data_IF_667130118826
#
_entry.id   IF_667130118826
#
_cell.length_a   1.000
_cell.length_b   1.000
_cell.length_c   1.000
_cell.angle_alpha   90.00
_cell.angle_beta   90.00
_cell.angle_gamma   90.00
#
_symmetry.space_group_name_H-M   'P 1'
#
loop_
_entity.id
_entity.type
_entity.pdbx_description
1 polymer ?
#
# COMPACT_ATOMS: atom_id res chain seq x y z
N UNK A 1 -34.63 -57.13 11.22
CA UNK A 1 -36.16 -57.09 11.17
C UNK A 1 -36.96 -56.42 10.11
N UNK A 2 -37.70 -56.75 9.02
CA UNK A 2 -38.69 -56.27 8.15
C UNK A 2 -39.89 -56.32 9.12
N UNK A 3 -40.88 -54.73 8.74
CA UNK A 3 -42.07 -54.85 9.81
C UNK A 3 -42.65 -53.52 8.69
N UNK A 4 -44.18 -53.66 9.33
CA UNK A 4 -44.73 -52.53 8.64
C UNK A 4 -44.83 -51.61 9.98
N UNK A 5 -43.97 -50.39 9.54
CA UNK A 5 -43.96 -49.37 10.76
C UNK A 5 -45.08 -48.61 10.75
N UNK A 6 -45.29 -47.88 11.71
CA UNK A 6 -46.83 -47.51 11.99
C UNK A 6 -46.33 -45.73 13.03
N UNK A 7 -46.45 -44.73 12.68
CA UNK A 7 -46.24 -43.19 13.15
C UNK A 7 -46.33 -43.92 15.06
N UNK A 8 -47.85 -44.82 15.37
CA UNK A 8 -47.50 -44.93 16.79
C UNK A 8 -46.66 -46.19 17.38
N UNK A 9 -45.80 -47.00 16.57
CA UNK A 9 -45.44 -47.35 16.77
C UNK A 9 -44.00 -46.90 17.45
N UNK A 10 -43.23 -45.81 15.97
CA UNK A 10 -42.41 -45.82 15.73
C UNK A 10 -42.28 -44.20 17.53
N UNK A 11 -43.11 -43.30 17.75
CA UNK A 11 -43.74 -42.91 18.86
C UNK A 11 -43.22 -43.63 20.48
N UNK A 12 -43.52 -44.70 20.22
CA UNK A 12 -43.56 -46.21 21.22
C UNK A 12 -42.16 -46.49 21.13
N UNK A 13 -41.75 -46.39 20.42
CA UNK A 13 -40.02 -47.37 20.31
C UNK A 13 -39.18 -46.47 21.15
N UNK A 14 -38.37 -47.53 22.05
CA UNK A 14 -37.64 -47.21 22.92
C UNK A 14 -36.27 -47.23 22.37
N UNK A 15 -35.03 -46.07 22.60
CA UNK A 15 -33.92 -46.57 22.48
C UNK A 15 -33.11 -47.86 22.89
N UNK A 16 -32.59 -48.47 21.91
CA UNK A 16 -31.73 -49.58 22.73
C UNK A 16 -30.11 -49.57 23.54
N UNK A 17 -29.98 -50.18 24.56
CA UNK A 17 -29.32 -49.93 25.14
C UNK A 17 -28.15 -49.75 24.74
N UNK A 18 -27.71 -50.42 24.07
CA UNK A 18 -26.28 -50.03 23.81
C UNK A 18 -26.65 -50.21 21.68
N UNK A 19 -25.60 -49.38 21.12
CA UNK A 19 -24.82 -49.28 19.71
C UNK A 19 -26.22 -48.44 19.16
N UNK A 20 -27.50 -49.45 18.23
CA UNK A 20 -27.98 -48.44 16.67
C UNK A 20 -29.04 -49.58 16.52
N UNK A 21 -30.29 -49.59 16.42
CA UNK A 21 -31.54 -50.18 16.01
C UNK A 21 -31.79 -49.93 14.46
N UNK A 22 -31.97 -50.84 13.98
CA UNK A 22 -32.46 -50.88 12.66
C UNK A 22 -33.54 -51.79 11.96
N UNK A 23 -34.46 -50.71 11.93
CA UNK A 23 -35.85 -51.53 11.37
C UNK A 23 -36.19 -51.10 10.26
N UNK A 24 -36.12 -52.22 8.89
CA UNK A 24 -37.32 -51.92 7.71
C UNK A 24 -38.43 -51.75 7.53
N UNK A 25 -38.85 -51.37 6.30
CA UNK A 25 -39.97 -50.97 6.43
C UNK A 25 -40.51 -51.51 5.41
N UNK A 26 -41.43 -52.66 6.21
CA UNK A 26 -42.11 -53.83 5.01
C UNK A 26 -42.52 -53.52 3.48
N UNK A 27 -43.84 -52.01 4.00
CA UNK A 27 -44.34 -51.57 2.63
C UNK A 27 -43.50 -50.58 1.54
N UNK A 28 -42.32 -49.90 2.19
CA UNK A 28 -41.08 -49.15 0.69
C UNK A 28 -40.03 -49.98 1.28
N UNK A 29 -39.94 -50.92 -0.24
CA UNK A 29 -38.18 -51.91 0.26
C UNK A 29 -37.08 -51.45 -0.09
N UNK A 30 -36.16 -51.31 1.37
CA UNK A 30 -35.17 -50.39 1.14
C UNK A 30 -35.15 -49.48 2.01
N UNK A 31 -36.22 -49.10 2.73
CA UNK A 31 -36.23 -48.04 3.80
C UNK A 31 -36.22 -48.61 4.78
N UNK A 32 -34.96 -47.81 5.94
CA UNK A 32 -34.92 -48.26 6.87
C UNK A 32 -35.06 -47.10 8.03
N UNK A 33 -35.66 -47.50 9.23
CA UNK A 33 -35.73 -46.51 10.64
C UNK A 33 -34.38 -46.98 11.20
N UNK A 34 -33.89 -45.98 11.42
CA UNK A 34 -32.53 -45.91 12.36
C UNK A 34 -32.62 -45.31 13.71
N UNK A 35 -32.22 -46.01 14.91
CA UNK A 35 -32.42 -45.18 16.30
C UNK A 35 -30.87 -45.81 16.92
N UNK A 36 -30.04 -44.41 17.37
CA UNK A 36 -29.37 -44.75 18.55
C UNK A 36 -29.55 -45.13 19.50
N UNK A 37 -28.99 -45.86 19.97
CA UNK A 37 -29.01 -45.25 21.92
C UNK A 37 -28.70 -44.56 22.47
N UNK A 38 -28.31 -42.56 21.97
CA UNK A 38 -28.79 -41.55 22.41
C UNK A 38 -29.79 -40.99 22.63
N UNK A 39 -30.91 -41.89 21.69
CA UNK A 39 -32.20 -41.61 20.96
C UNK A 39 -32.20 -40.62 19.55
N UNK A 40 -31.00 -40.53 19.25
CA UNK A 40 -31.28 -39.63 17.94
C UNK A 40 -31.43 -40.83 16.62
N UNK A 41 -32.58 -40.52 15.89
CA UNK A 41 -33.44 -41.04 15.19
C UNK A 41 -33.36 -40.79 13.55
N UNK A 42 -33.22 -41.47 12.74
CA UNK A 42 -33.11 -40.72 11.11
C UNK A 42 -33.56 -41.79 10.16
N UNK A 43 -34.15 -41.61 9.10
CA UNK A 43 -34.78 -42.01 7.81
C UNK A 43 -33.65 -42.24 7.23
N UNK A 44 -33.39 -43.96 6.51
CA UNK A 44 -32.73 -43.89 5.26
C UNK A 44 -33.13 -45.04 4.40
N UNK A 45 -32.52 -44.75 3.31
CA UNK A 45 -32.85 -46.04 2.49
C UNK A 45 -32.05 -46.23 1.65
N UNK A 46 -31.58 -47.85 1.36
CA UNK A 46 -31.14 -48.46 0.92
C UNK A 46 -31.08 -49.04 -0.87
N UNK A 47 -30.76 -48.92 -1.64
CA UNK A 47 -30.90 -49.14 -2.78
C UNK A 47 -29.61 -49.52 -3.64
N UNK A 48 -29.38 -49.67 -5.04
CA UNK A 48 -28.79 -50.33 -6.10
C UNK A 48 -28.70 -48.74 -7.35
N UNK A 49 -27.67 -48.35 -7.31
CA UNK A 49 -27.20 -47.34 -8.33
C UNK A 49 -27.25 -48.33 -9.89
N UNK A 50 -27.34 -47.59 -11.00
CA UNK A 50 -27.52 -47.99 -12.37
C UNK A 50 -26.16 -49.07 -12.59
N UNK A 51 -24.59 -49.25 -11.81
CA UNK A 51 -23.88 -49.36 -11.74
C UNK A 51 -23.96 -50.83 -10.86
N UNK A 52 -24.74 -50.98 -10.24
CA UNK A 52 -25.49 -52.14 -9.24
C UNK A 52 -24.21 -52.35 -8.20
N UNK A 53 -23.85 -50.74 -7.30
CA UNK A 53 -23.34 -50.99 -6.15
C UNK A 53 -24.23 -50.80 -5.61
N UNK A 54 -24.31 -51.39 -4.13
CA UNK A 54 -25.39 -51.03 -3.22
C UNK A 54 -24.93 -49.37 -2.31
N UNK A 55 -26.25 -48.58 -2.66
CA UNK A 55 -25.82 -47.18 -2.00
C UNK A 55 -27.18 -47.15 -0.21
N UNK A 56 -26.49 -46.43 0.47
CA UNK A 56 -27.23 -45.96 1.24
C UNK A 56 -27.05 -44.84 1.86
N UNK A 57 -28.13 -43.92 1.41
CA UNK A 57 -28.73 -42.50 1.67
C UNK A 57 -29.81 -42.46 2.70
N UNK A 58 -29.35 -41.31 3.60
CA UNK A 58 -29.69 -40.42 4.68
C UNK A 58 -30.67 -39.70 4.29
N UNK A 59 -32.13 -39.74 4.11
CA UNK A 59 -33.33 -39.05 3.86
C UNK A 59 -33.44 -37.72 5.10
N UNK A 60 -33.30 -37.97 6.54
CA UNK A 60 -33.79 -37.24 7.26
C UNK A 60 -34.10 -37.31 8.37
N UNK A 61 -33.82 -36.38 9.89
CA UNK A 61 -34.21 -36.85 11.14
C UNK A 61 -35.86 -36.76 11.52
N UNK A 62 -35.82 -37.86 12.67
CA UNK A 62 -37.30 -37.81 13.36
C UNK A 62 -36.82 -37.28 14.34
N UNK A 63 -38.22 -36.59 14.78
CA UNK A 63 -39.68 -36.35 13.94
C UNK A 63 -39.66 -35.57 12.85
N UNK A 64 -38.81 -34.76 12.68
CA UNK A 64 -38.64 -33.65 11.68
C UNK A 64 -39.41 -34.07 10.04
N UNK A 65 -38.70 -35.50 9.72
CA UNK A 65 -39.36 -36.17 8.70
C UNK A 65 -40.45 -37.19 9.09
N UNK A 66 -41.60 -37.19 8.74
CA UNK A 66 -42.58 -37.95 9.44
C UNK A 66 -42.66 -39.61 8.25
N UNK A 67 -43.17 -40.65 9.03
CA UNK A 67 -42.91 -42.00 8.14
C UNK A 67 -43.43 -41.91 6.86
N UNK A 68 -44.73 -41.38 6.73
CA UNK A 68 -45.70 -41.00 5.33
C UNK A 68 -44.54 -40.38 4.58
N UNK A 69 -43.91 -39.19 4.38
CA UNK A 69 -43.01 -38.58 3.99
C UNK A 69 -41.33 -39.49 3.55
N UNK A 70 -40.86 -40.01 4.67
CA UNK A 70 -39.89 -40.60 4.52
C UNK A 70 -40.27 -41.74 3.21
N UNK A 71 -41.23 -42.54 3.18
CA UNK A 71 -41.72 -43.24 2.70
C UNK A 71 -41.92 -42.64 1.06
N UNK A 72 -42.39 -41.79 0.75
CA UNK A 72 -42.08 -41.14 -0.50
C UNK A 72 -40.81 -40.39 -1.25
N UNK A 73 -40.37 -40.04 -0.12
CA UNK A 73 -38.69 -39.56 -0.19
C UNK A 73 -37.73 -40.82 -0.34
N UNK A 74 -38.36 -41.80 0.22
CA UNK A 74 -37.52 -43.17 -0.21
C UNK A 74 -37.54 -43.31 -2.10
N UNK A 75 -39.21 -43.87 -1.90
CA UNK A 75 -39.41 -43.81 -3.72
C UNK A 75 -38.58 -42.75 -4.63
N UNK A 76 -38.72 -41.82 -3.94
CA UNK A 76 -37.96 -40.30 -5.04
C UNK A 76 -36.56 -41.16 -5.26
N UNK A 77 -35.70 -40.93 -4.40
CA UNK A 77 -34.83 -41.30 -4.22
C UNK A 77 -34.16 -42.97 -4.74
N UNK A 78 -34.67 -44.16 -4.41
CA UNK A 78 -34.44 -45.25 -5.55
C UNK A 78 -34.73 -45.07 -6.90
N UNK A 79 -35.87 -44.19 -6.98
CA UNK A 79 -36.39 -44.17 -8.64
C UNK A 79 -34.52 -43.18 -9.15
N UNK A 80 -34.51 -42.02 -8.41
CA UNK A 80 -33.23 -41.59 -8.63
C UNK A 80 -31.96 -42.39 -8.81
N UNK A 81 -31.39 -43.00 -7.97
CA UNK A 81 -30.52 -44.14 -8.03
C UNK A 81 -30.72 -45.13 -9.28
N UNK A 82 -31.75 -45.49 -9.94
CA UNK A 82 -31.97 -46.19 -10.98
C UNK A 82 -31.78 -45.48 -12.31
N UNK A 83 -31.61 -44.35 -12.18
CA UNK A 83 -31.61 -42.90 -13.37
C UNK A 83 -30.06 -42.96 -13.37
N UNK A 84 -29.34 -43.08 -12.33
CA UNK A 84 -27.72 -42.88 -12.12
C UNK A 84 -27.62 -42.07 -11.43
N UNK A 85 -27.79 -41.36 -10.43
CA UNK A 85 -27.48 -39.97 -9.47
C UNK A 85 -27.15 -40.67 -8.67
N UNK A 86 -26.07 -40.65 -7.69
CA UNK A 86 -25.93 -40.93 -6.71
C UNK A 86 -25.26 -40.00 -6.05
N UNK A 87 -26.20 -39.29 -5.64
CA UNK A 87 -26.29 -38.14 -4.34
C UNK A 87 -25.13 -38.31 -3.06
N UNK A 88 -25.03 -39.92 -2.92
CA UNK A 88 -23.63 -40.06 -1.77
C UNK A 88 -21.93 -39.91 -2.12
N UNK A 89 -21.90 -40.50 -3.55
CA UNK A 89 -21.27 -39.80 -4.30
C UNK A 89 -20.73 -38.52 -4.51
N UNK A 90 -21.94 -37.55 -4.82
CA UNK A 90 -21.86 -36.57 -4.80
C UNK A 90 -21.50 -35.80 -3.60
N UNK A 91 -22.24 -36.02 -2.90
CA UNK A 91 -21.96 -35.12 -1.70
C UNK A 91 -20.33 -35.46 -0.68
N UNK A 92 -19.86 -36.74 -1.21
CA UNK A 92 -18.23 -36.87 -0.83
C UNK A 92 -17.29 -36.39 -1.99
N UNK A 93 -17.77 -36.15 -3.13
CA UNK A 93 -17.27 -35.60 -4.18
C UNK A 93 -16.68 -33.96 -3.40
N UNK A 94 -17.77 -33.41 -3.53
CA UNK A 94 -18.03 -31.77 -3.28
C UNK A 94 -17.45 -31.96 -1.77
N UNK A 95 -17.67 -33.03 -0.60
CA UNK A 95 -16.79 -32.78 0.49
C UNK A 95 -15.45 -32.89 0.15
N UNK A 96 -14.62 -33.63 -0.28
CA UNK A 96 -13.63 -34.24 -0.67
C UNK A 96 -12.90 -32.87 -1.34
N UNK A 97 -13.19 -32.12 -2.48
CA UNK A 97 -13.26 -30.83 -3.16
C UNK A 97 -13.12 -29.50 -2.42
N UNK A 98 -13.76 -29.96 -1.37
CA UNK A 98 -13.96 -28.64 -0.16
C UNK A 98 -12.47 -28.77 0.87
N UNK A 99 -12.36 -30.22 1.16
CA UNK A 99 -11.15 -30.42 1.72
C UNK A 99 -9.49 -30.01 1.65
N UNK A 100 -10.06 -31.03 -0.25
CA UNK A 100 -8.70 -29.94 -0.83
C UNK A 100 -8.38 -28.89 -0.99
N UNK A 101 -9.54 -27.74 -1.17
CA UNK A 101 -9.50 -26.40 -1.73
C UNK A 101 -9.02 -25.91 -0.50
N UNK A 102 -9.22 -26.38 1.05
CA UNK A 102 -8.79 -26.31 2.06
C UNK A 102 -7.11 -26.08 2.63
N UNK A 103 -7.04 -27.48 2.16
CA UNK A 103 -5.29 -27.88 2.11
C UNK A 103 -4.54 -26.93 1.27
N UNK A 104 -5.00 -26.15 0.24
CA UNK A 104 -4.12 -26.00 -0.98
C UNK A 104 -3.84 -24.65 0.62
N UNK A 105 -2.36 -23.81 0.00
CA UNK A 105 -2.31 -22.46 0.42
C UNK A 105 -3.07 -20.95 -0.01
N UNK A 106 -3.61 -20.46 0.99
CA UNK A 106 -4.28 -19.22 1.31
C UNK A 106 -3.58 -18.12 0.14
N UNK A 107 -4.11 -16.96 -0.47
CA UNK A 107 -3.69 -15.83 -0.70
C UNK A 107 -2.59 -15.45 -0.09
N UNK A 108 -3.13 -15.42 1.70
CA UNK A 108 -2.26 -14.49 2.62
C UNK A 108 -1.10 -15.24 2.35
N UNK A 109 -0.88 -16.97 3.03
CA UNK A 109 0.03 -17.39 3.27
C UNK A 109 1.28 -17.50 1.87
N UNK A 110 0.77 -17.70 0.78
CA UNK A 110 1.14 -16.97 -0.18
C UNK A 110 2.11 -16.03 -0.65
N UNK A 111 1.38 -15.01 -0.53
CA UNK A 111 1.48 -13.38 -0.27
C UNK A 111 2.86 -13.65 0.87
N UNK A 112 2.70 -13.98 1.99
CA UNK A 112 3.71 -13.84 3.51
C UNK A 112 5.27 -14.60 2.85
N UNK A 113 5.00 -15.96 2.23
CA UNK A 113 6.09 -16.35 2.00
C UNK A 113 6.99 -15.78 0.80
N UNK A 114 6.44 -15.14 -0.39
CA UNK A 114 6.54 -14.16 -1.70
C UNK A 114 7.35 -13.12 -0.62
N UNK A 115 7.38 -12.68 0.00
CA UNK A 115 7.02 -11.03 1.32
C UNK A 115 9.01 -11.57 1.44
N UNK A 116 8.54 -12.88 2.50
CA UNK A 116 10.31 -13.40 2.76
C UNK A 116 11.21 -13.68 1.81
N UNK A 117 10.77 -14.50 0.95
CA UNK A 117 11.68 -14.62 -0.45
C UNK A 117 12.23 -13.23 -1.05
N UNK A 118 11.74 -12.11 -0.81
CA UNK A 118 11.96 -10.71 -1.30
C UNK A 118 12.16 -9.94 -0.47
N UNK A 119 12.46 -10.11 0.61
CA UNK A 119 12.39 -9.37 1.79
C UNK A 119 14.26 -8.74 1.65
N UNK A 120 15.10 -9.73 1.89
CA UNK A 120 16.31 -9.02 1.24
C UNK A 120 16.71 -8.23 0.22
N UNK A 121 15.77 -7.93 -0.73
CA UNK A 121 15.96 -7.15 -2.15
C UNK A 121 15.77 -6.15 -1.61
N UNK A 122 14.86 -5.67 -0.98
CA UNK A 122 13.76 -4.46 -0.46
C UNK A 122 14.31 -3.76 0.51
N UNK A 123 14.24 -2.61 0.40
CA UNK A 123 14.61 -1.11 1.10
C UNK A 123 12.91 -1.97 2.79
N UNK A 124 13.74 -1.55 3.56
CA UNK A 124 12.57 -1.92 4.88
C UNK A 124 11.51 -1.15 4.45
N UNK A 125 11.34 0.13 3.68
CA UNK A 125 10.46 1.06 3.44
C UNK A 125 9.67 0.87 2.47
N UNK A 126 9.93 -0.47 1.77
CA UNK A 126 9.15 -0.66 0.37
C UNK A 126 8.26 -1.95 1.16
N UNK A 127 9.59 -2.62 1.84
CA UNK A 127 8.42 -4.11 2.60
C UNK A 127 7.47 -3.43 3.10
N UNK A 128 7.78 -2.55 4.15
CA UNK A 128 6.45 -1.88 5.23
C UNK A 128 5.46 -1.47 3.97
N UNK A 129 5.66 -1.17 3.00
CA UNK A 129 4.54 -0.14 2.28
C UNK A 129 3.62 -1.69 1.16
N UNK A 130 4.48 -2.42 1.21
CA UNK A 130 4.24 -4.15 0.33
C UNK A 130 3.41 -4.86 1.33
N UNK A 131 3.37 -4.74 2.64
CA UNK A 131 3.08 -5.48 3.83
C UNK A 131 1.48 -4.56 4.53
N UNK A 132 1.42 -3.88 4.49
CA UNK A 132 0.44 -2.32 4.87
C UNK A 132 -0.61 -2.96 3.95
N UNK A 133 0.10 -2.44 2.50
CA UNK A 133 -0.47 -3.21 1.22
C UNK A 133 -1.50 -4.17 1.23
N UNK A 134 -0.73 -5.22 1.59
CA UNK A 134 -1.30 -6.57 1.46
C UNK A 134 -2.43 -6.94 2.91
N UNK A 135 -1.80 -6.21 3.78
CA UNK A 135 -3.40 -6.20 5.32
C UNK A 135 -4.63 -5.83 5.15
N UNK A 136 -4.26 -4.43 4.57
CA UNK A 136 -5.60 -3.31 4.09
C UNK A 136 -6.46 -3.84 2.89
N UNK A 137 -5.36 -4.38 1.67
CA UNK A 137 -6.05 -4.36 0.24
C UNK A 137 -6.70 -5.47 0.01
N UNK A 138 -5.54 -6.39 0.13
CA UNK A 138 -5.30 -7.70 -0.28
C UNK A 138 -6.07 -8.61 0.71
N UNK A 139 -5.91 -9.22 2.44
CA UNK A 139 -5.79 -9.83 2.80
C UNK A 139 -8.03 -10.09 3.38
N UNK A 140 -8.10 -8.87 3.04
CA UNK A 140 -9.56 -8.84 3.79
C UNK A 140 -10.43 -9.19 2.78
N UNK A 141 -10.21 -9.00 1.31
CA UNK A 141 -11.23 -10.02 0.40
C UNK A 141 -10.42 -11.65 -0.21
N UNK A 142 -9.15 -11.06 -0.61
CA UNK A 142 -8.94 -12.50 -1.18
C UNK A 142 -7.85 -13.40 -0.10
N UNK A 143 -7.63 -12.99 0.93
CA UNK A 143 -6.24 -13.34 1.96
C UNK A 143 -6.90 -14.97 2.69
N UNK A 144 -8.24 -15.31 2.74
CA UNK A 144 -8.29 -16.58 3.19
C UNK A 144 -8.93 -17.61 1.80
N UNK A 145 -8.99 -16.96 0.80
CA UNK A 145 -8.69 -17.86 -0.25
C UNK A 145 -7.99 -18.16 -1.01
N UNK A 146 -8.10 -20.09 -1.67
CA UNK A 146 -7.01 -20.71 -2.34
C UNK A 146 -6.48 -20.06 -3.42
N UNK A 147 -5.37 -19.69 -3.49
CA UNK A 147 -4.75 -19.41 -4.89
C UNK A 147 -5.04 -19.54 -6.31
N UNK A 148 -5.21 -20.87 -6.09
CA UNK A 148 -5.63 -21.37 -7.43
C UNK A 148 -7.04 -20.69 -7.68
N UNK A 149 -7.69 -21.03 -6.94
CA UNK A 149 -8.79 -20.49 -6.79
C UNK A 149 -9.43 -18.88 -7.19
N UNK A 150 -8.38 -17.84 -7.06
CA UNK A 150 -8.66 -16.60 -8.09
C UNK A 150 -8.43 -16.20 -8.57
N UNK A 151 -9.48 -15.71 -9.38
CA UNK A 151 -9.53 -15.43 -10.99
C UNK A 151 -8.66 -14.01 -11.39
N UNK A 152 -9.14 -13.47 -12.47
CA UNK A 152 -8.50 -12.24 -12.71
C UNK A 152 -9.25 -11.41 -12.70
N UNK A 153 -11.06 -11.90 -12.84
CA UNK A 153 -12.10 -10.87 -12.36
C UNK A 153 -11.77 -10.52 -10.42
N UNK A 154 -11.36 -11.32 -9.97
CA UNK A 154 -11.39 -11.37 -8.43
C UNK A 154 -10.35 -9.86 -8.07
N UNK A 155 -9.30 -9.72 -8.65
CA UNK A 155 -7.63 -9.13 -8.64
C UNK A 155 -8.38 -7.63 -9.32
N UNK A 156 -9.21 -7.59 -10.26
CA UNK A 156 -9.30 -6.58 -11.37
C UNK A 156 -10.55 -5.39 -10.36
N UNK A 157 -11.47 -6.76 -9.97
CA UNK A 157 -12.60 -5.64 -8.75
C UNK A 157 -11.53 -5.43 -7.28
N UNK A 158 -10.64 -5.65 -7.05
CA UNK A 158 -10.14 -5.42 -6.41
C UNK A 158 -9.45 -4.22 -6.22
N UNK A 159 -8.98 -3.76 -7.60
CA UNK A 159 -7.86 -2.33 -7.77
C UNK A 159 -8.57 -1.76 -8.37
N UNK A 160 -9.63 -1.92 -9.18
CA UNK A 160 -11.07 -0.87 -9.02
C UNK A 160 -11.41 -0.30 -7.71
N UNK A 161 -11.91 -1.00 -6.83
CA UNK A 161 -12.61 -0.66 -6.21
C UNK A 161 -11.79 0.51 -5.21
N UNK A 162 -10.03 0.16 -5.35
CA UNK A 162 -9.09 1.16 -4.98
C UNK A 162 -9.20 2.38 -5.48
N UNK A 163 -8.85 2.15 -6.44
CA UNK A 163 -8.88 3.25 -7.31
C UNK A 163 -9.77 4.62 -7.76
N UNK A 164 -11.16 3.77 -7.32
CA UNK A 164 -12.49 5.09 -7.10
C UNK A 164 -12.58 5.97 -5.78
N UNK A 165 -11.17 5.75 -5.27
CA UNK A 165 -11.18 6.39 -3.83
C UNK A 165 -10.02 7.05 -3.67
N UNK A 166 -8.60 6.03 -4.31
CA UNK A 166 -7.24 6.60 -4.41
C UNK A 166 -6.29 6.19 -5.25
N UNK A 167 -6.54 6.71 -6.48
CA UNK A 167 -6.01 6.37 -7.73
C UNK A 167 -4.37 5.76 -7.48
N UNK A 168 -3.94 6.65 -7.02
CA UNK A 168 -2.29 6.03 -6.77
C UNK A 168 -1.87 5.34 -5.98
N UNK A 169 -2.75 4.67 -5.15
CA UNK A 169 -2.64 3.44 -4.13
C UNK A 169 -3.23 2.36 -4.58
N UNK A 170 -3.99 2.53 -5.66
CA UNK A 170 -4.83 1.54 -7.01
C UNK A 170 -3.43 1.49 -7.96
N UNK A 171 -2.84 2.01 -8.12
CA UNK A 171 -1.57 2.06 -9.21
C UNK A 171 -0.04 1.17 -8.59
N UNK A 172 -0.28 1.47 -7.27
CA UNK A 172 0.86 0.87 -6.43
C UNK A 172 0.22 -0.85 -5.93
N UNK A 173 -0.93 -1.20 -5.89
CA UNK A 173 -1.47 -2.00 -5.83
C UNK A 173 -1.47 -3.25 -6.46
N UNK A 174 -1.90 -2.73 -8.10
CA UNK A 174 -1.97 -3.23 -9.08
C UNK A 174 -0.51 -3.61 -9.27
N UNK A 175 0.59 -3.12 -9.14
CA UNK A 175 2.20 -3.39 -9.35
C UNK A 175 2.28 -4.41 -8.05
N UNK A 176 2.05 -4.50 -6.89
CA UNK A 176 2.59 -5.50 -5.75
C UNK A 176 1.65 -6.90 -6.13
N UNK A 177 0.49 -6.50 -6.21
CA UNK A 177 -0.45 -7.55 -7.30
C UNK A 177 0.35 -8.50 -8.20
N UNK A 178 0.87 -7.26 -9.05
CA UNK A 178 1.11 -8.30 -10.63
C UNK A 178 2.96 -8.90 -10.26
N UNK A 179 3.46 -8.31 -9.48
CA UNK A 179 4.52 -9.22 -9.21
C UNK A 179 4.79 -10.50 -8.62
N UNK A 180 3.34 -9.89 -7.01
CA UNK A 180 3.01 -11.23 -6.37
C UNK A 180 2.87 -12.79 -7.47
N UNK A 181 1.98 -12.16 -8.50
CA UNK A 181 0.94 -13.33 -9.35
C UNK A 181 2.27 -13.70 -10.36
N UNK A 182 3.14 -13.24 -10.80
CA UNK A 182 4.02 -13.42 -11.93
C UNK A 182 4.74 -14.54 -10.96
N UNK A 183 5.19 -14.03 -9.71
CA UNK A 183 6.02 -14.73 -8.53
C UNK A 183 5.11 -16.14 -8.50
N UNK A 184 4.44 -16.35 -8.32
CA UNK A 184 3.65 -17.20 -8.17
C UNK A 184 3.58 -18.23 -9.29
N UNK A 185 3.28 -17.88 -10.36
CA UNK A 185 3.75 -18.37 -11.45
C UNK A 185 4.82 -19.13 -11.38
N UNK A 186 6.06 -18.56 -11.70
CA UNK A 186 7.37 -18.86 -11.85
C UNK A 186 7.57 -20.17 -10.53
N UNK A 187 7.34 -19.51 -9.18
CA UNK A 187 7.07 -20.59 -8.48
C UNK A 187 6.09 -22.01 -8.79
N UNK A 188 5.68 -21.93 -9.46
CA UNK A 188 4.27 -23.29 -9.98
C UNK A 188 3.24 -23.55 -8.43
N UNK A 189 2.85 -22.26 -8.13
CA UNK A 189 1.88 -22.13 -7.41
C UNK A 189 0.39 -21.61 -8.20
N UNK A 190 0.43 -21.49 -9.37
CA UNK A 190 -0.63 -20.98 -9.93
C UNK A 190 -0.18 -21.80 -11.75
N UNK A 191 -0.78 -22.03 -12.42
CA UNK A 191 -0.69 -22.66 -14.03
C UNK A 191 -0.25 -21.44 -15.23
N UNK A 192 -1.20 -20.20 -15.08
CA UNK A 192 -0.84 -19.23 -15.49
C UNK A 192 -0.87 -17.82 -15.05
N UNK A 193 -0.20 -16.82 -15.51
CA UNK A 193 -0.26 -15.42 -15.07
C UNK A 193 -1.76 -15.11 -15.22
N UNK A 194 -2.06 -14.41 -13.81
CA UNK A 194 -3.56 -14.06 -13.66
C UNK A 194 -3.43 -12.61 -13.90
N UNK A 195 -2.79 -11.83 -13.48
CA UNK A 195 -2.16 -9.94 -13.63
C UNK A 195 -0.79 -9.85 -14.62
N UNK A 196 -1.05 -9.20 -15.52
CA UNK A 196 0.03 -9.22 -16.66
C UNK A 196 0.95 -8.05 -15.83
N UNK A 197 2.37 -8.10 -16.40
CA UNK A 197 3.15 -7.18 -15.69
C UNK A 197 3.03 -6.09 -16.31
N UNK A 198 2.64 -5.38 -17.53
CA UNK A 198 2.10 -4.15 -17.77
C UNK A 198 0.72 -3.87 -18.46
N UNK A 199 0.06 -3.91 -17.25
CA UNK A 199 -1.20 -3.57 -17.45
C UNK A 199 -1.57 -2.78 -16.29
N UNK A 200 -1.24 -1.99 -15.40
CA UNK A 200 -1.41 -0.75 -14.32
C UNK A 200 -2.02 0.24 -15.14
N UNK A 201 -0.99 0.59 -16.27
CA UNK A 201 -2.21 1.72 -17.00
C UNK A 201 -3.41 1.85 -17.66
N UNK A 202 -3.66 0.69 -18.04
CA UNK A 202 -5.19 0.41 -18.38
C UNK A 202 -5.91 0.08 -16.82
N UNK A 203 -5.02 -0.62 -16.04
CA UNK A 203 -6.77 -0.88 -14.97
C UNK A 203 -6.53 0.07 -13.74
N UNK A 204 -5.51 0.61 -13.58
CA UNK A 204 -5.38 1.78 -12.31
C UNK A 204 -4.19 2.98 -13.06
N UNK A 205 -4.71 3.50 -13.85
CA UNK A 205 -3.78 4.77 -14.28
C UNK A 205 -3.43 5.78 -13.38
N UNK A 206 -2.43 5.80 -13.69
CA UNK A 206 -1.12 6.88 -12.29
C UNK A 206 -1.99 7.97 -12.47
N UNK A 207 -2.27 8.96 -11.50
CA UNK A 207 -2.64 10.03 -11.55
C UNK A 207 -1.70 11.29 -12.39
N UNK A 208 -2.33 12.25 -13.37
CA UNK A 208 -1.06 12.88 -13.67
C UNK A 208 -0.04 13.50 -13.13
N UNK A 209 1.23 14.03 -13.49
CA UNK A 209 2.30 13.83 -12.77
C UNK A 209 2.04 15.92 -12.41
N UNK A 210 2.04 15.54 -10.94
CA UNK A 210 1.91 16.68 -10.59
C UNK A 210 3.27 17.92 -11.23
N UNK A 211 2.44 19.16 -11.69
CA UNK A 211 3.70 20.18 -12.37
C UNK A 211 4.19 21.13 -11.13
N UNK A 212 3.07 21.42 -10.13
CA UNK A 212 3.16 22.10 -9.03
C UNK A 212 4.61 22.82 -8.55
N UNK A 213 4.58 24.15 -8.73
CA UNK A 213 5.76 25.16 -7.86
C UNK A 213 5.25 26.03 -7.06
N UNK A 214 5.70 26.81 -5.89
CA UNK A 214 5.35 27.72 -5.69
C UNK A 214 5.41 28.94 -5.87
N UNK A 215 4.98 30.08 -5.82
CA UNK A 215 4.94 31.41 -6.14
C UNK A 215 6.38 31.99 -5.45
N UNK A 216 6.41 33.03 -5.54
CA UNK A 216 7.92 33.84 -4.84
C UNK A 216 6.63 34.38 -3.62
N UNK A 217 5.45 34.94 -3.71
CA UNK A 217 4.14 35.53 -2.70
C UNK A 217 4.26 34.34 -1.67
N UNK A 218 4.04 32.81 -2.25
CA UNK A 218 3.50 31.32 -1.91
C UNK A 218 4.89 31.34 -0.62
N UNK A 219 6.50 31.10 -1.16
CA UNK A 219 7.42 31.40 -0.82
C UNK A 219 7.21 32.10 0.68
N UNK A 220 7.42 33.31 0.61
CA UNK A 220 7.04 34.30 1.38
C UNK A 220 5.95 34.07 2.49
N UNK A 221 4.84 33.47 2.16
CA UNK A 221 3.43 33.30 2.80
C UNK A 221 4.07 31.79 3.68
N UNK A 222 4.73 30.74 3.29
CA UNK A 222 5.28 29.56 3.92
C UNK A 222 6.35 30.25 4.84
N UNK A 223 6.84 30.79 4.27
CA UNK A 223 8.14 31.23 5.23
C UNK A 223 7.64 32.02 6.89
N UNK A 224 6.68 32.98 6.46
CA UNK A 224 5.83 33.76 7.75
C UNK A 224 5.16 32.84 8.60
N UNK A 225 4.08 31.72 7.70
CA UNK A 225 3.42 30.81 8.46
C UNK A 225 4.57 29.96 9.50
N UNK A 226 5.31 29.52 8.79
CA UNK A 226 6.41 28.52 9.80
C UNK A 226 7.03 29.20 10.83
N UNK A 227 7.35 30.38 10.94
CA UNK A 227 7.53 31.20 12.16
C UNK A 227 7.07 30.76 13.87
N UNK A 228 5.76 30.39 13.42
CA UNK A 228 4.75 30.54 14.75
C UNK A 228 4.86 28.88 14.75
N UNK A 229 5.29 28.51 14.19
CA UNK A 229 5.77 26.69 15.04
C UNK A 229 7.06 26.70 15.76
N UNK A 230 7.27 25.22 16.24
CA UNK A 230 7.98 25.09 17.44
C UNK A 230 9.42 25.06 16.21
N UNK A 231 10.76 25.42 16.84
CA UNK A 231 12.15 25.21 16.83
C UNK A 231 11.91 24.35 15.37
N UNK A 232 12.19 22.97 15.95
CA UNK A 232 12.00 21.88 15.48
C UNK A 232 11.06 21.66 13.87
N UNK A 233 9.91 21.92 13.88
CA UNK A 233 8.79 22.12 12.91
C UNK A 233 9.53 23.22 11.89
N UNK A 234 10.09 23.96 12.31
CA UNK A 234 10.04 25.46 11.17
C UNK A 234 11.39 25.01 11.05
N UNK A 235 12.38 24.64 11.72
CA UNK A 235 13.65 24.09 11.15
C UNK A 235 13.34 23.64 9.57
N UNK A 236 12.52 22.31 10.00
CA UNK A 236 12.24 21.62 9.13
C UNK A 236 11.67 22.26 7.61
N UNK A 237 10.90 22.86 7.81
CA UNK A 237 10.13 23.44 6.35
C UNK A 237 11.37 24.62 5.72
N UNK A 238 11.77 25.56 6.57
CA UNK A 238 13.05 26.12 6.25
C UNK A 238 14.24 25.68 6.02
N UNK A 239 14.41 24.76 6.02
CA UNK A 239 15.53 23.74 5.67
C UNK A 239 15.18 23.00 4.05
N UNK A 240 13.85 22.63 4.44
CA UNK A 240 13.36 22.01 2.49
C UNK A 240 13.29 22.80 1.82
N UNK A 241 13.14 24.40 1.81
CA UNK A 241 13.00 25.68 1.63
C UNK A 241 14.74 25.56 0.71
N UNK A 242 15.68 26.27 1.71
CA UNK A 242 16.80 26.35 1.22
C UNK A 242 17.63 25.19 0.88
N UNK A 243 17.56 24.24 1.12
CA UNK A 243 18.66 23.25 1.08
C UNK A 243 17.97 22.28 -0.55
N UNK A 244 16.92 22.68 -1.04
CA UNK A 244 16.21 21.90 -1.61
C UNK A 244 16.16 20.87 -1.59
N UNK A 245 16.78 19.82 0.04
CA UNK A 245 16.66 18.03 0.10
C UNK A 245 15.66 17.29 0.46
N UNK A 246 15.25 16.05 0.10
CA UNK A 246 14.04 15.28 0.19
C UNK A 246 13.79 15.29 1.61
N UNK A 247 12.29 15.00 1.60
CA UNK A 247 11.52 15.06 3.21
C UNK A 247 12.40 14.90 4.08
N UNK A 248 12.45 13.07 3.64
CA UNK A 248 13.35 12.16 4.47
C UNK A 248 14.57 12.88 5.08
N UNK A 249 15.54 13.39 4.04
CA UNK A 249 16.59 13.45 4.55
C UNK A 249 16.81 14.92 5.78
N UNK A 250 16.25 16.01 5.15
CA UNK A 250 15.53 16.65 6.39
C UNK A 250 15.13 16.60 7.48
N UNK A 251 13.76 15.47 7.38
CA UNK A 251 13.40 15.11 8.41
C UNK A 251 14.11 13.85 9.56
N UNK A 252 15.34 13.52 8.95
CA UNK A 252 16.05 12.59 9.33
C UNK A 252 17.93 13.22 9.53
N UNK A 253 17.68 14.27 9.61
CA UNK A 253 18.81 14.91 9.81
C UNK A 253 19.76 14.87 11.18
N UNK A 254 21.03 14.32 11.07
CA UNK A 254 21.31 13.94 12.00
C UNK A 254 22.95 14.92 12.52
N UNK A 255 23.10 15.10 13.65
CA UNK A 255 24.23 16.22 13.92
C UNK A 255 25.21 15.60 13.53
N UNK A 256 26.10 14.45 13.45
CA UNK A 256 27.24 14.19 12.55
C UNK A 256 27.51 14.35 11.39
N UNK A 257 26.71 14.46 10.50
CA UNK A 257 25.99 15.27 9.25
C UNK A 257 26.67 16.39 8.63
N UNK A 258 26.54 17.84 10.32
CA UNK A 258 26.48 18.74 10.30
C UNK A 258 27.60 19.64 10.67
N UNK A 259 28.59 20.04 9.55
CA UNK A 259 29.37 21.14 10.29
C UNK A 259 28.91 22.55 10.26
N UNK A 260 28.32 22.75 11.76
CA UNK A 260 28.04 24.08 11.59
C UNK A 260 29.02 25.33 11.34
N UNK A 261 30.53 25.19 11.55
CA UNK A 261 31.94 25.85 11.82
C UNK A 261 31.85 26.17 10.09
N UNK A 262 32.40 24.82 9.20
CA UNK A 262 32.30 25.07 7.91
C UNK A 262 31.26 25.56 6.97
N UNK A 263 29.63 25.56 7.84
CA UNK A 263 28.36 25.77 7.06
C UNK A 263 28.27 24.65 5.77
N UNK A 264 28.24 23.67 6.36
CA UNK A 264 28.15 22.09 5.80
C UNK A 264 27.30 21.35 6.01
N UNK A 265 26.36 20.59 5.26
CA UNK A 265 25.88 19.25 5.36
C UNK A 265 26.00 18.40 4.55
N UNK A 266 27.16 16.74 4.80
CA UNK A 266 27.65 16.20 4.69
C UNK A 266 26.57 15.08 4.58
N UNK A 267 25.44 14.90 3.76
CA UNK A 267 24.64 13.88 3.59
C UNK A 267 24.99 12.49 3.29
N UNK A 268 25.69 11.31 3.59
CA UNK A 268 26.03 10.40 3.35
C UNK A 268 24.98 9.42 2.45
N UNK A 269 25.74 8.69 1.73
CA UNK A 269 25.31 7.81 0.45
C UNK A 269 24.00 6.91 1.02
N UNK A 270 24.59 6.22 2.57
CA UNK A 270 23.86 5.65 2.59
C UNK A 270 21.67 5.75 3.31
N UNK A 271 22.20 7.21 3.47
CA UNK A 271 20.95 8.43 3.73
C UNK A 271 20.17 8.91 2.53
N UNK A 272 20.69 8.93 1.25
CA UNK A 272 20.48 8.91 0.12
C UNK A 272 19.41 8.00 -0.68
N UNK A 273 18.18 8.44 -1.85
CA UNK A 273 17.45 7.78 -2.14
C UNK A 273 18.44 6.80 -3.35
N UNK A 274 19.34 7.56 -4.00
CA UNK A 274 20.23 6.99 -5.14
C UNK A 274 21.35 6.33 -4.71
N UNK A 275 21.88 6.38 -3.67
CA UNK A 275 23.54 5.72 -2.88
C UNK A 275 24.60 6.59 -3.21
N UNK A 276 24.15 7.88 -3.38
CA UNK A 276 25.59 9.09 -3.66
C UNK A 276 25.24 10.07 -2.58
N UNK A 277 26.44 10.32 -2.37
CA UNK A 277 26.74 11.30 -0.81
C UNK A 277 26.65 12.60 -1.82
N UNK A 278 26.14 13.48 -0.62
CA UNK A 278 26.22 15.29 -1.90
C UNK A 278 26.53 15.82 -0.26
N UNK A 279 27.22 16.72 -0.65
CA UNK A 279 27.83 18.22 0.60
C UNK A 279 26.34 19.23 0.23
N UNK A 280 25.86 19.39 0.89
CA UNK A 280 24.91 20.86 0.37
C UNK A 280 25.55 21.76 1.56
N UNK A 281 25.48 22.93 0.78
CA UNK A 281 26.33 24.14 1.53
C UNK A 281 24.81 24.39 2.21
N UNK A 282 25.31 25.23 3.93
CA UNK A 282 24.50 25.87 4.58
C UNK A 282 24.94 27.37 4.58
N UNK A 283 23.66 28.37 4.07
CA UNK A 283 23.77 29.78 4.28
C UNK A 283 23.71 30.13 6.11
N UNK A 284 23.15 31.33 5.91
CA UNK A 284 23.30 31.87 7.11
C UNK A 284 21.84 31.90 8.20
N UNK A 285 20.53 31.61 6.81
CA UNK A 285 19.45 31.38 7.41
C UNK A 285 19.51 30.16 7.77
N UNK A 286 20.06 29.18 6.86
CA UNK A 286 20.20 27.88 7.54
C UNK A 286 20.93 27.18 8.73
N UNK A 287 22.05 27.70 8.81
CA UNK A 287 22.62 27.55 9.82
C UNK A 287 21.42 28.30 11.50
N UNK A 288 20.94 29.49 11.02
CA UNK A 288 20.04 29.75 12.19
C UNK A 288 19.96 28.87 12.72
N UNK A 289 18.61 28.45 11.72
CA UNK A 289 17.65 27.24 12.13
C UNK A 289 18.08 25.97 12.64
N UNK A 290 19.25 25.71 12.20
CA UNK A 290 20.42 24.44 12.88
C UNK A 290 20.85 25.12 14.52
N UNK A 291 20.91 26.00 14.45
CA UNK A 291 21.25 26.65 16.03
C UNK A 291 20.30 26.70 16.69
N UNK A 292 19.28 27.57 16.27
CA UNK A 292 17.90 27.35 17.21
C UNK A 292 17.14 25.84 17.53
N UNK A 293 18.21 24.36 17.05
CA UNK A 293 17.41 23.29 17.54
C UNK A 293 18.46 22.59 17.65
N UNK A 294 19.76 22.83 17.81
CA UNK A 294 21.37 22.66 18.44
C UNK A 294 20.72 22.28 19.92
N UNK A 295 21.36 20.85 19.94
CA UNK A 295 21.20 20.14 21.63
C UNK A 295 22.15 21.34 22.47
N UNK A 296 22.02 21.40 23.82
CA UNK A 296 23.15 22.35 24.57
C UNK A 296 24.55 21.46 24.95
N UNK A 297 23.90 20.20 24.85
CA UNK A 297 25.22 18.98 24.95
C UNK A 297 25.69 18.89 23.84
N UNK A 298 27.25 18.37 23.75
CA UNK A 298 27.35 17.30 22.71
C UNK A 298 26.69 16.44 22.44
N UNK A 299 25.93 16.22 21.18
CA UNK A 299 24.68 15.43 20.94
C UNK A 299 26.01 14.12 20.08
N UNK A 300 25.44 13.16 20.41
CA UNK A 300 26.20 11.77 19.96
C UNK A 300 25.96 11.42 18.21
N UNK A 301 26.77 11.76 17.52
CA UNK A 301 26.89 11.38 15.74
C UNK A 301 25.36 11.08 15.22
N UNK A 302 24.78 10.34 15.63
CA UNK A 302 22.91 9.67 15.52
C UNK A 302 22.11 10.38 15.73
N UNK A 303 22.20 11.74 16.48
CA UNK A 303 21.09 12.33 16.99
C UNK A 303 20.52 12.57 15.76
N UNK A 304 19.21 12.70 15.80
CA UNK A 304 18.13 13.33 14.97
C UNK A 304 17.92 14.99 15.33
N UNK A 305 18.19 15.73 14.77
CA UNK A 305 18.12 17.06 15.50
C UNK A 305 17.11 17.66 15.36
N UNK A 306 16.31 17.09 13.78
CA UNK A 306 14.70 17.71 13.80
C UNK A 306 13.42 16.62 15.19
N UNK A 307 13.89 15.46 15.63
CA UNK A 307 13.28 14.74 15.60
C UNK A 307 12.79 14.91 17.41
N UNK A 308 11.38 14.36 17.94
CA UNK A 308 11.31 14.21 18.87
C UNK A 308 11.97 13.78 20.12
N UNK A 309 12.71 12.23 19.40
CA UNK A 309 13.34 11.44 20.49
C UNK A 309 14.62 11.63 19.65
N UNK A 310 15.87 11.33 20.34
CA UNK A 310 17.43 11.09 19.86
C UNK A 310 17.65 10.66 18.27
N UNK A 311 16.93 9.15 18.56
CA UNK A 311 17.08 8.45 17.26
C UNK A 311 16.24 8.80 16.45
N UNK A 312 15.19 9.21 16.60
CA UNK A 312 13.62 9.02 15.78
C UNK A 312 13.42 10.46 14.70
N UNK A 313 13.38 10.38 13.54
CA UNK A 313 13.14 11.55 12.64
C UNK A 313 12.18 12.51 12.85
N UNK A 314 11.77 13.54 12.34
CA UNK A 314 10.85 14.32 12.45
C UNK A 314 9.61 13.20 11.67
N UNK A 315 8.37 13.49 12.50
CA UNK A 315 7.13 12.98 12.08
C UNK A 315 6.24 13.88 12.41
N UNK A 316 4.82 13.16 11.52
CA UNK A 316 3.70 14.31 12.28
C UNK A 316 3.24 15.21 10.92
N UNK A 317 3.42 15.03 9.54
CA UNK A 317 4.10 16.10 8.70
C UNK A 317 2.37 16.35 8.27
N UNK A 318 1.45 15.34 8.10
CA UNK A 318 0.02 15.99 7.98
C UNK A 318 -0.62 17.13 8.65
N UNK A 319 -0.05 16.78 9.87
CA UNK A 319 -0.12 17.80 10.90
C UNK A 319 -0.15 19.33 10.77
N UNK A 320 1.57 18.88 10.84
CA UNK A 320 2.48 20.32 10.33
C UNK A 320 2.02 20.77 9.17
N UNK A 321 1.53 20.22 8.03
CA UNK A 321 0.80 20.46 6.73
C UNK A 321 0.00 21.36 7.26
N UNK A 322 -1.11 20.88 7.37
CA UNK A 322 -2.86 21.31 7.73
C UNK A 322 -2.17 22.67 8.36
N UNK A 323 -1.45 22.99 9.56
CA UNK A 323 -1.55 24.42 10.29
C UNK A 323 -0.66 25.02 9.49
N UNK A 324 0.35 24.95 8.75
CA UNK A 324 0.63 26.04 7.58
C UNK A 324 -0.37 26.15 6.51
N UNK A 325 -1.20 25.08 5.94
CA UNK A 325 -2.07 25.65 4.91
C UNK A 325 -2.95 26.66 5.59
N UNK A 326 -3.89 26.55 7.07
CA UNK A 326 -4.80 27.59 7.23
C UNK A 326 -4.21 28.75 7.81
N UNK A 327 -2.71 28.91 7.86
CA UNK A 327 -1.88 30.46 8.32
C UNK A 327 -1.26 30.83 7.20
N UNK A 328 -0.95 29.94 6.19
CA UNK A 328 -0.48 30.46 4.75
C UNK A 328 -2.03 31.27 4.30
N UNK A 329 -3.03 30.65 4.01
CA UNK A 329 -4.38 31.29 4.06
C UNK A 329 -4.86 32.46 4.48
N UNK A 330 -4.18 32.68 5.94
CA UNK A 330 -4.78 33.92 6.53
C UNK A 330 -3.53 34.87 6.43
N UNK A 331 -2.59 34.32 6.05
CA UNK A 331 -1.64 35.55 5.69
C UNK A 331 -1.75 35.95 4.27
N UNK A 332 -2.45 34.75 3.04
CA UNK A 332 -2.91 35.62 2.18
C UNK A 332 -3.89 36.65 2.12
N UNK A 333 -4.99 36.47 2.79
CA UNK A 333 -6.25 37.04 3.07
C UNK A 333 -5.94 38.57 3.54
N UNK A 334 -4.97 38.69 4.47
CA UNK A 334 -4.06 40.19 5.24
C UNK A 334 -3.24 40.74 4.15
N UNK A 335 -2.91 40.21 3.47
CA UNK A 335 -2.45 40.94 2.42
C UNK A 335 -2.36 40.83 1.37
N UNK A 336 -4.04 40.70 0.82
CA UNK A 336 -4.94 41.32 -0.04
C UNK A 336 -4.17 39.89 -1.77
N UNK A 337 -3.65 38.69 -0.90
CA UNK A 337 -3.24 37.73 -1.44
C UNK A 337 -4.16 36.61 -2.14
N UNK A 338 -3.92 35.82 -3.28
CA UNK A 338 -4.88 34.89 -3.67
C UNK A 338 -4.57 33.94 -2.80
N UNK A 339 -5.11 33.12 -1.75
CA UNK A 339 -4.96 31.97 -1.27
C UNK A 339 -4.34 31.20 -1.60
N UNK A 340 -2.76 30.37 -1.57
CA UNK A 340 -2.05 29.24 -2.20
C UNK A 340 -2.97 28.48 -2.43
N UNK A 341 -2.50 27.93 -3.62
CA UNK A 341 -3.18 27.11 -4.36
C UNK A 341 -2.61 25.62 -3.78
N UNK A 342 -3.60 24.19 -3.72
CA UNK A 342 -2.49 22.88 -3.01
C UNK A 342 -1.72 22.64 -3.08
N UNK A 343 -0.63 22.39 -1.82
CA UNK A 343 0.74 22.39 -2.66
C UNK A 343 0.98 20.75 -1.50
N UNK A 344 2.40 20.35 -1.78
CA UNK A 344 3.05 19.09 -0.96
C UNK A 344 4.36 19.59 -0.15
N UNK A 345 5.34 19.38 0.24
CA UNK A 345 6.58 19.87 0.98
C UNK A 345 7.52 19.01 -0.21
N UNK A 346 6.98 18.19 -1.13
CA UNK A 346 7.91 17.79 -1.99
C UNK A 346 8.01 18.98 -3.15
N UNK A 347 6.69 19.86 -3.47
CA UNK A 347 6.78 21.03 -4.57
C UNK A 347 8.07 21.92 -4.10
N UNK A 348 8.01 22.41 -2.58
CA UNK A 348 9.26 22.72 -2.18
C UNK A 348 10.55 22.86 -3.37
N UNK A 349 11.05 21.36 -3.12
CA UNK A 349 12.01 20.91 -4.14
C UNK A 349 12.12 21.22 -5.24
N UNK A 350 11.04 21.26 -5.81
CA UNK A 350 10.64 21.47 -7.28
C UNK A 350 10.61 22.95 -7.54
N UNK A 351 10.18 23.63 -6.60
CA UNK A 351 10.23 25.23 -6.73
C UNK A 351 11.46 25.76 -6.75
N UNK A 352 12.55 24.64 -5.69
CA UNK A 352 14.03 25.04 -5.72
C UNK A 352 14.50 24.88 -7.28
N UNK A 353 14.38 23.83 -7.67
CA UNK A 353 14.89 23.29 -9.01
C UNK A 353 14.67 24.34 -10.18
N UNK A 354 13.07 24.92 -10.60
CA UNK A 354 12.67 25.55 -11.38
C UNK A 354 13.39 26.95 -10.94
N UNK A 355 12.91 27.39 -9.73
CA UNK A 355 14.23 28.94 -9.39
C UNK A 355 14.99 29.04 -9.50
N UNK A 356 15.98 27.86 -9.25
CA UNK A 356 17.12 27.91 -9.67
C UNK A 356 17.30 28.06 -11.68
N UNK A 357 16.49 27.34 -12.06
CA UNK A 357 16.67 27.49 -13.68
C UNK A 357 16.13 29.35 -14.03
N UNK A 358 15.30 29.91 -13.48
CA UNK A 358 15.20 30.86 -13.88
C UNK A 358 16.14 31.93 -13.26
N UNK A 359 16.97 31.59 -12.31
CA UNK A 359 18.51 32.61 -11.71
C UNK A 359 19.14 32.30 -12.71
N UNK A 360 19.25 30.99 -13.87
CA UNK A 360 20.12 31.09 -14.74
C UNK A 360 20.99 30.05 -14.72
N UNK A 361 21.18 29.09 -13.15
CA UNK A 361 22.04 27.84 -13.08
C UNK A 361 21.88 26.90 -14.21
N UNK A 362 23.14 26.69 -14.90
CA UNK A 362 22.84 25.21 -15.42
C UNK A 362 21.98 24.29 -15.28
N UNK A 363 21.43 23.55 -15.90
CA UNK A 363 20.59 22.55 -15.93
C UNK A 363 21.59 21.37 -14.97
N UNK A 364 22.53 20.85 -15.48
CA UNK A 364 23.09 19.97 -15.03
C UNK A 364 23.50 20.36 -13.31
N UNK A 365 23.94 21.15 -13.38
CA UNK A 365 24.25 22.04 -11.91
C UNK A 365 23.11 21.70 -10.92
N UNK A 366 21.89 22.32 -11.24
CA UNK A 366 20.48 22.08 -10.86
C UNK A 366 20.35 20.58 -10.49
N UNK A 367 20.51 19.56 -11.06
CA UNK A 367 20.27 18.04 -11.16
C UNK A 367 21.22 17.38 -10.29
N UNK A 368 22.73 18.10 -10.63
CA UNK A 368 23.51 17.79 -9.14
C UNK A 368 23.14 18.23 -7.66
N UNK A 369 22.82 19.37 -7.97
CA UNK A 369 22.38 20.21 -6.77
C UNK A 369 21.32 19.16 -6.30
N UNK A 370 20.19 18.87 -6.96
CA UNK A 370 19.53 18.24 -5.86
C UNK A 370 19.80 16.77 -6.05
N UNK A 371 20.91 15.92 -6.06
CA UNK A 371 21.33 14.91 -6.08
C UNK A 371 20.90 13.76 -6.94
N UNK A 372 19.88 14.07 -7.89
CA UNK A 372 19.53 13.57 -9.40
C UNK A 372 20.72 12.55 -9.96
N UNK A 373 20.44 11.45 -10.24
CA UNK A 373 21.06 10.58 -10.99
C UNK A 373 20.64 11.43 -12.44
N UNK A 374 21.70 12.30 -12.83
CA UNK A 374 21.44 12.96 -14.37
C UNK A 374 20.05 12.49 -15.11
N UNK A 375 19.23 12.95 -15.46
CA UNK A 375 18.51 12.58 -16.85
C UNK A 375 19.12 12.44 -18.18
N UNK A 376 20.38 12.23 -18.10
CA UNK A 376 21.10 12.23 -18.95
C UNK A 376 21.09 11.11 -19.87
N UNK A 377 21.11 11.13 -21.27
CA UNK A 377 20.78 10.12 -22.16
C UNK A 377 22.35 8.89 -21.88
N UNK A 378 21.90 7.08 -21.44
CA UNK A 378 22.84 6.59 -21.20
C UNK A 378 24.33 6.36 -21.95
N UNK A 379 24.72 7.21 -23.03
CA UNK A 379 25.85 7.42 -23.85
C UNK A 379 26.17 8.77 -23.12
N UNK A 380 25.66 9.58 -22.60
CA UNK A 380 26.34 10.94 -21.93
C UNK A 380 26.73 10.66 -20.60
N UNK A 381 26.63 9.35 -20.18
CA UNK A 381 27.38 9.30 -18.55
C UNK A 381 28.10 7.90 -19.21
N UNK A 382 28.82 7.51 -20.00
CA UNK A 382 29.78 7.60 -20.16
C UNK A 382 30.91 7.97 -20.86
N UNK A 383 30.78 8.72 -21.18
CA UNK A 383 31.92 10.81 -21.15
C UNK A 383 31.99 11.90 -20.12
N UNK A 384 30.72 11.48 -19.45
CA UNK A 384 31.16 12.98 -18.55
C UNK A 384 30.79 12.08 -17.04
N UNK A 385 32.14 11.80 -16.48
CA UNK A 385 32.23 11.29 -15.15
C UNK A 385 31.99 12.29 -14.40
N UNK A 386 32.53 13.85 -14.46
CA UNK A 386 32.27 14.67 -13.67
C UNK A 386 31.36 14.84 -12.67
N UNK A 387 31.45 14.52 -10.93
CA UNK A 387 30.53 14.87 -9.86
C UNK A 387 29.55 15.88 -9.91
N UNK A 388 30.37 17.34 -10.35
CA UNK A 388 29.78 18.34 -10.39
C UNK A 388 29.28 18.81 -8.91
N UNK A 389 30.07 18.25 -7.67
CA UNK A 389 30.05 18.93 -6.48
C UNK A 389 30.19 20.56 -6.12
N UNK A 390 31.26 20.52 -7.01
CA UNK A 390 31.63 22.34 -6.48
C UNK A 390 30.20 23.07 -7.23
N UNK A 391 29.75 22.89 -8.56
CA UNK A 391 28.58 23.68 -9.39
C UNK A 391 27.12 23.44 -8.07
N UNK A 392 27.24 21.76 -7.99
CA UNK A 392 25.70 21.79 -7.02
C UNK A 392 25.97 22.84 -5.25
N UNK A 393 27.20 23.16 -5.35
CA UNK A 393 27.35 23.78 -3.78
C UNK A 393 27.24 25.55 -4.51
N UNK A 394 27.86 26.23 -5.57
CA UNK A 394 27.33 27.60 -6.11
C UNK A 394 25.82 27.34 -6.68
N UNK A 395 25.11 26.38 -6.96
CA UNK A 395 23.40 26.25 -7.36
C UNK A 395 22.65 26.84 -6.11
N UNK A 396 22.98 25.62 -5.22
CA UNK A 396 22.46 25.90 -3.85
C UNK A 396 22.73 27.20 -3.11
N UNK A 397 24.05 27.84 -3.06
CA UNK A 397 24.15 28.74 -2.89
C UNK A 397 23.53 29.83 -3.25
N UNK A 398 23.14 29.88 -4.75
CA UNK A 398 22.30 30.86 -5.68
C UNK A 398 21.19 31.12 -5.28
N UNK A 399 20.57 29.36 -5.31
CA UNK A 399 19.17 29.43 -4.86
C UNK A 399 18.76 29.79 -3.28
N UNK A 400 20.11 29.83 -2.08
CA UNK A 400 19.90 30.49 -0.83
C UNK A 400 19.91 32.22 -0.44
N UNK A 401 20.90 32.53 -1.53
CA UNK A 401 20.90 33.87 -1.66
C UNK A 401 19.47 34.65 -2.02
N UNK A 402 18.85 33.94 -2.81
CA UNK A 402 17.71 34.27 -3.62
C UNK A 402 16.74 34.29 -2.71
N UNK A 403 16.80 33.31 -2.08
CA UNK A 403 15.59 32.97 -0.91
C UNK A 403 16.04 34.14 0.75
N UNK A 404 16.81 34.50 0.70
CA UNK A 404 17.00 35.42 1.95
C UNK A 404 16.93 36.75 1.23
N UNK A 405 17.27 37.14 0.07
CA UNK A 405 16.61 38.38 -0.55
C UNK A 405 14.74 38.48 -0.60
N UNK A 406 14.40 37.42 -0.78
CA UNK A 406 13.19 36.97 -0.70
C UNK A 406 12.26 37.46 0.40
N UNK A 407 13.04 37.17 1.39
CA UNK A 407 12.36 37.13 3.30
C UNK A 407 13.13 37.74 3.86
N UNK A 408 13.90 38.28 3.82
CA UNK A 408 14.68 39.84 4.40
C UNK A 408 13.53 40.92 4.67
N UNK A 409 13.50 41.35 6.01
CA UNK A 409 12.67 42.59 6.01
C UNK A 409 13.15 43.88 5.36
N UNK A 410 12.40 44.31 4.35
CA UNK A 410 12.68 45.76 3.51
C UNK A 410 12.83 45.06 2.03
N UNK A 411 12.45 44.06 1.64
CA UNK A 411 12.50 43.72 -0.43
C UNK A 411 11.02 44.38 -0.93
N UNK A 412 11.43 45.85 -1.07
CA UNK A 412 10.51 46.71 -2.11
C UNK A 412 10.74 45.84 -3.44
N UNK A 413 9.63 45.22 -4.01
CA UNK A 413 9.97 44.58 -5.19
C UNK A 413 10.23 45.16 -6.61
N UNK A 414 11.88 45.27 -6.70
CA UNK A 414 11.73 45.53 -7.95
C UNK A 414 11.93 44.56 -9.43
N UNK A 415 10.51 44.64 -9.51
CA UNK A 415 9.80 43.35 -10.67
C UNK A 415 10.92 43.27 -11.79
N UNK A 416 11.91 41.89 -11.81
CA UNK A 416 13.47 41.71 -12.37
C UNK A 416 13.24 41.58 -14.04
N UNK A 417 11.39 42.04 -14.02
CA UNK A 417 10.89 42.55 -15.39
C UNK A 417 11.29 43.76 -16.33
N UNK A 418 12.30 44.24 -14.98
CA UNK A 418 12.58 45.96 -16.20
C UNK A 418 14.27 45.76 -16.25
N UNK A 419 14.84 44.96 -15.85
CA UNK A 419 16.35 45.21 -16.03
C UNK A 419 16.75 44.26 -17.27
N UNK A 420 15.70 43.70 -18.17
CA UNK A 420 15.70 42.78 -19.04
C UNK A 420 15.39 44.19 -19.97
N UNK A 421 14.50 45.28 -20.08
CA UNK A 421 14.27 46.21 -20.72
C UNK A 421 15.32 47.76 -21.23
N UNK A 422 16.43 47.66 -19.71
CA UNK A 422 17.04 48.38 -19.63
C UNK A 422 18.54 48.71 -20.76
N UNK A 423 18.42 47.05 -20.72
CA UNK A 423 19.90 46.79 -21.50
C UNK A 423 19.59 46.13 -22.75
N UNK A 424 18.13 46.73 -23.17
CA UNK A 424 17.96 46.54 -24.86
C UNK A 424 17.29 47.81 -25.38
N UNK A 425 17.52 48.98 -24.67
CA UNK A 425 17.08 50.28 -25.11
C UNK A 425 18.60 50.91 -25.41
N UNK A 426 19.83 50.23 -24.87
CA UNK A 426 20.96 51.08 -24.95
C UNK A 426 21.76 50.47 -25.65
N UNK A 427 21.02 49.17 -27.03
CA UNK A 427 21.90 48.51 -28.03
C UNK A 427 20.85 49.11 -29.32
N UNK A 428 20.44 49.97 -29.23
CA UNK A 428 19.31 50.36 -30.18
C UNK A 428 19.85 51.32 -31.32
#
# INVERSE_FOLDING_TARGET
MRRDLTDAFLRALKPPASGRLELWDSRVRGLCFRITAAGAAAWTVRGRTADGRHTRVTLGTYPALGLSEARRAALDTLASLQRGADPVAEKRQARAKRAAERAEPSVAERLAQWQDAKRARWSDRHADEVARLAARDIAPRLGKRPLRLTTRADWVALIEAKARTAPAAAALLYRVASAFLNHAEAAGWIDAPILPRKGAATLAPPPRPRERTLTDDELRLLWQASAAEAPKPRAFVRLLILTAAREAEVAGLRAGEVDLAAGRWHLPAIRTKNGRALTVPLGDLALAELRAVWPVDDPPETHCLLGRLSSSPLSGFSKLKARLDARMAALAERAGLPVPAPWRFHDLRRTARSGMARLGVPNDHAEAALNHISGRPALARVYDRHDYQREAIAALTTWQAFVAGLVGDGAEVVALAERRRATLVDAG
#
